data_IF_581513417091
#
_entry.id   IF_581513417091
#
_cell.length_a   1.000
_cell.length_b   1.000
_cell.length_c   1.000
_cell.angle_alpha   90.00
_cell.angle_beta   90.00
_cell.angle_gamma   90.00
#
_symmetry.space_group_name_H-M   'P 1'
#
loop_
_entity.id
_entity.type
_entity.pdbx_description
1 polymer ?
#
# COMPACT_ATOMS: atom_id res chain seq x y z
N UNK A 1 -2.02 -1.54 -24.68
CA UNK A 1 -1.92 -0.15 -24.78
C UNK A 1 -2.68 0.54 -24.32
N UNK A 2 -3.06 0.21 -23.30
CA UNK A 2 -4.62 0.68 -22.33
C UNK A 2 -4.09 2.26 -21.36
N UNK A 3 -4.40 3.31 -21.34
CA UNK A 3 -3.48 4.37 -21.19
C UNK A 3 -4.29 5.20 -20.18
N UNK A 4 -5.56 4.70 -19.86
CA UNK A 4 -6.04 5.35 -18.08
C UNK A 4 -6.94 3.62 -17.59
N UNK A 5 -7.45 3.90 -16.77
CA UNK A 5 -7.60 3.02 -15.71
C UNK A 5 -8.25 4.03 -14.71
N UNK A 6 -9.67 3.07 -14.19
CA UNK A 6 -10.42 3.61 -13.01
C UNK A 6 -10.53 2.17 -12.11
N UNK A 7 -10.68 2.93 -10.49
CA UNK A 7 -11.07 1.84 -9.80
C UNK A 7 -11.74 2.68 -8.61
N UNK A 8 -12.50 1.53 -7.79
CA UNK A 8 -12.54 2.20 -6.32
C UNK A 8 -11.57 1.45 -5.43
N UNK A 9 -11.41 0.29 -6.34
CA UNK A 9 -10.04 -0.69 -5.25
C UNK A 9 -8.55 0.16 -4.16
N UNK A 10 -8.04 0.94 -4.85
CA UNK A 10 -7.44 1.82 -3.45
C UNK A 10 -8.58 2.18 -2.23
N UNK A 11 -9.54 2.82 -2.57
CA UNK A 11 -10.30 3.93 -1.05
C UNK A 11 -10.74 2.34 -0.65
N UNK A 12 -11.32 1.50 -1.12
CA UNK A 12 -12.46 0.18 -0.80
C UNK A 12 -11.41 -0.41 -0.17
N UNK A 13 -9.91 -0.91 -0.64
CA UNK A 13 -9.36 -1.67 0.57
C UNK A 13 -8.56 -0.92 1.69
N UNK A 14 -8.78 0.42 1.48
CA UNK A 14 -7.80 1.08 2.41
C UNK A 14 -9.02 1.23 3.37
N UNK A 15 -10.09 1.40 3.01
CA UNK A 15 -11.24 1.62 4.35
C UNK A 15 -11.51 0.30 4.64
N UNK A 16 -11.19 -0.76 4.23
CA UNK A 16 -11.11 -2.55 4.60
C UNK A 16 -9.99 -2.75 5.55
N UNK A 17 -9.14 -1.63 5.97
CA UNK A 17 -7.90 -1.94 6.42
C UNK A 17 -6.97 -2.78 5.48
N UNK A 18 -7.08 -2.83 4.32
CA UNK A 18 -5.50 -3.44 3.15
C UNK A 18 -5.30 -2.39 2.79
N UNK A 19 -3.97 -2.18 3.16
CA UNK A 19 -2.60 -0.92 2.53
C UNK A 19 -1.45 -1.75 1.48
N UNK A 20 -1.33 -1.06 0.14
CA UNK A 20 -0.97 -1.57 -0.61
C UNK A 20 0.74 -1.29 -0.10
N UNK A 21 1.62 -1.93 -0.49
CA UNK A 21 3.30 -1.45 -0.31
C UNK A 21 3.99 -2.11 -1.28
N UNK A 22 5.25 -1.30 -1.16
CA UNK A 22 6.11 -2.14 -2.60
C UNK A 22 6.99 -3.33 -1.97
N UNK A 23 6.24 -3.70 -0.88
CA UNK A 23 6.30 -5.45 -0.64
C UNK A 23 5.17 -6.14 -0.36
N UNK A 24 4.06 -5.95 -0.76
CA UNK A 24 3.10 -6.64 -0.82
C UNK A 24 1.76 -5.70 -0.20
N UNK A 25 0.81 -6.63 -0.01
CA UNK A 25 -0.69 -5.86 0.85
C UNK A 25 -0.37 -6.22 2.41
N UNK A 26 -0.60 -5.27 2.87
CA UNK A 26 -0.64 -5.43 4.44
C UNK A 26 -2.01 -5.46 5.10
N UNK A 27 -2.07 -6.16 6.17
CA UNK A 27 -3.39 -5.95 6.78
C UNK A 27 -3.14 -5.04 8.39
N UNK A 28 -3.81 -3.91 8.30
CA UNK A 28 -3.66 -3.19 9.40
C UNK A 28 -4.25 -4.03 10.57
N UNK A 29 -5.30 -4.70 10.65
CA UNK A 29 -5.56 -5.60 11.74
C UNK A 29 -4.78 -6.75 12.52
N UNK A 30 -3.47 -7.04 11.99
CA UNK A 30 -2.81 -8.00 11.97
C UNK A 30 -2.39 -7.92 13.70
N UNK A 31 -2.51 -8.50 14.11
CA UNK A 31 -1.90 -8.31 15.56
C UNK A 31 -0.18 -8.20 16.25
N UNK A 32 0.39 -8.64 14.78
CA UNK A 32 2.21 -8.32 14.46
C UNK A 32 2.29 -7.19 14.70
N UNK A 33 1.20 -6.01 14.49
CA UNK A 33 2.17 -5.04 13.72
C UNK A 33 1.24 -3.77 15.24
N UNK A 34 1.05 -4.49 16.31
CA UNK A 34 0.41 -3.37 17.50
C UNK A 34 1.54 -2.97 18.35
N UNK A 35 2.98 -3.38 18.40
CA UNK A 35 3.81 -2.53 18.87
C UNK A 35 4.86 -1.89 17.39
N UNK A 36 4.76 -2.22 16.27
CA UNK A 36 5.54 -1.87 15.29
C UNK A 36 5.62 -0.44 14.58
N UNK A 37 6.87 0.12 15.57
CA UNK A 37 6.65 1.46 15.38
C UNK A 37 7.18 2.12 14.17
N UNK A 38 7.54 1.04 13.13
CA UNK A 38 8.21 1.55 11.47
C UNK A 38 6.95 2.35 10.96
N UNK A 39 7.14 2.88 9.84
CA UNK A 39 6.51 3.41 8.27
C UNK A 39 5.78 2.38 7.96
N UNK A 40 4.28 2.26 7.12
CA UNK A 40 3.80 1.38 6.65
C UNK A 40 4.55 0.90 5.61
N UNK A 41 5.06 1.73 4.77
CA UNK A 41 6.17 1.62 3.58
C UNK A 41 7.39 2.63 3.38
N UNK A 42 8.43 1.70 3.89
CA UNK A 42 9.68 2.56 3.64
C UNK A 42 9.76 3.11 2.29
N UNK A 43 9.65 3.14 1.15
CA UNK A 43 9.81 3.32 0.09
C UNK A 43 8.53 4.47 0.18
N UNK A 44 7.68 5.16 0.77
CA UNK A 44 6.42 5.67 0.25
C UNK A 44 6.54 7.03 1.29
N UNK A 45 6.40 7.72 0.53
CA UNK A 45 6.66 9.49 0.88
C UNK A 45 5.27 10.45 1.38
N UNK A 46 4.42 9.78 1.01
CA UNK A 46 2.85 10.22 1.34
C UNK A 46 2.32 10.31 2.95
N UNK A 47 1.81 11.56 3.01
CA UNK A 47 1.69 12.00 4.33
C UNK A 47 1.40 10.70 5.66
N UNK A 48 0.78 10.18 5.08
CA UNK A 48 0.61 8.88 5.98
C UNK A 48 1.61 8.39 6.94
N UNK A 49 2.61 8.02 5.87
CA UNK A 49 4.05 7.32 5.89
C UNK A 49 4.77 8.09 6.51
N UNK A 50 4.76 9.37 6.23
CA UNK A 50 5.70 10.54 6.87
C UNK A 50 5.63 10.86 8.54
N UNK A 51 4.52 10.85 8.77
CA UNK A 51 3.46 11.08 10.17
C UNK A 51 3.37 9.95 10.95
N UNK A 52 2.62 8.97 10.68
CA UNK A 52 2.28 7.55 11.46
C UNK A 52 3.13 6.41 11.36
N UNK A 53 3.26 5.50 12.47
CA UNK A 53 3.49 4.48 12.61
C UNK A 53 2.35 3.35 11.86
N UNK A 54 3.06 2.05 11.52
CA UNK A 54 1.92 0.81 11.99
C UNK A 54 1.46 0.60 13.21
N UNK A 55 2.17 1.01 13.93
CA UNK A 55 1.42 0.42 15.45
C UNK A 55 0.12 1.92 15.90
N UNK A 56 0.46 2.62 15.30
CA UNK A 56 -0.88 3.89 15.20
C UNK A 56 -1.71 3.69 14.42
N UNK A 57 -1.64 3.51 13.26
CA UNK A 57 -2.34 2.89 12.20
C UNK A 57 -3.73 1.97 12.73
N UNK A 58 -2.64 0.96 13.04
CA UNK A 58 -3.34 -0.28 13.74
C UNK A 58 -4.98 -0.19 14.60
N UNK A 59 -3.92 1.12 15.52
CA UNK A 59 -4.65 0.94 16.55
C UNK A 59 -5.92 2.28 16.42
N UNK A 60 -6.15 2.94 15.42
CA UNK A 60 -7.68 3.71 14.96
C UNK A 60 -8.27 2.63 14.17
N UNK A 61 -7.23 1.47 13.50
CA UNK A 61 -8.37 0.80 12.80
C UNK A 61 -8.87 -0.23 13.81
N UNK A 62 -8.59 -0.23 15.01
CA UNK A 62 -8.90 -1.41 16.00
C UNK A 62 -10.07 -0.63 17.06
N UNK A 63 -9.53 0.55 17.59
CA UNK A 63 -10.30 1.47 17.77
C UNK A 63 -12.03 2.30 16.72
N UNK A 64 -11.67 1.85 15.52
CA UNK A 64 -13.02 2.58 14.75
C UNK A 64 -13.21 3.96 14.49
N UNK A 65 -12.13 4.14 14.47
CA UNK A 65 -11.83 6.16 14.17
C UNK A 65 -12.18 5.98 13.04
N UNK A 66 -12.69 7.71 11.93
CA UNK A 66 -12.90 7.74 10.87
C UNK A 66 -11.30 7.54 10.31
N UNK A 67 -9.98 8.36 11.46
CA UNK A 67 -8.79 9.06 10.95
C UNK A 67 -8.48 8.03 10.20
N UNK A 68 -8.32 6.66 10.43
CA UNK A 68 -7.93 5.53 10.28
C UNK A 68 -8.49 5.11 8.53
N UNK A 69 -9.34 5.69 8.56
CA UNK A 69 -9.95 5.44 6.72
C UNK A 69 -9.58 6.52 5.86
N UNK A 70 -9.09 7.74 6.17
CA UNK A 70 -8.55 8.93 5.93
C UNK A 70 -6.89 8.53 5.75
N UNK A 71 -6.24 8.21 6.19
CA UNK A 71 -4.76 7.76 6.50
C UNK A 71 -4.55 6.73 5.73
N UNK A 72 -5.37 5.87 5.76
CA UNK A 72 -5.40 4.66 4.38
C UNK A 72 -5.42 4.52 3.02
N UNK A 73 -6.51 5.66 3.04
CA UNK A 73 -6.85 6.29 1.39
C UNK A 73 -5.76 7.08 0.69
N UNK A 74 -5.77 7.91 1.65
CA UNK A 74 -4.28 8.61 1.23
C UNK A 74 -2.96 7.96 1.30
N UNK A 75 -2.90 6.87 1.60
CA UNK A 75 -1.48 6.46 1.43
C UNK A 75 -1.75 4.91 0.09
N UNK A 76 -2.87 4.34 0.42
CA UNK A 76 -3.29 3.67 -0.88
C UNK A 76 -3.52 4.37 -2.46
N UNK A 77 -4.07 5.70 -2.37
CA UNK A 77 -4.04 6.05 -3.34
C UNK A 77 -2.85 6.89 -4.12
N UNK A 78 -1.67 7.25 -2.97
CA UNK A 78 -0.49 7.56 -3.61
C UNK A 78 0.69 6.82 -3.97
N UNK A 79 0.34 5.40 -3.49
CA UNK A 79 0.78 3.91 -4.18
C UNK A 79 0.17 3.34 -5.78
N UNK A 80 -0.80 3.55 -5.92
CA UNK A 80 -1.68 3.95 -7.36
C UNK A 80 -0.87 4.84 -8.21
N UNK A 81 -1.02 6.33 -7.91
CA UNK A 81 -0.63 7.00 -8.22
C UNK A 81 1.12 7.12 -8.76
N UNK A 82 1.85 6.53 -7.82
CA UNK A 82 3.49 6.64 -7.64
C UNK A 82 4.01 5.20 -8.91
N UNK A 83 3.27 4.07 -8.95
CA UNK A 83 2.91 2.74 -9.43
C UNK A 83 3.01 3.66 -11.10
N UNK A 84 1.88 4.40 -11.43
CA UNK A 84 2.06 4.32 -13.13
C UNK A 84 2.60 5.69 -13.38
N UNK A 85 3.16 6.64 -12.58
CA UNK A 85 4.05 7.69 -12.82
C UNK A 85 5.45 6.80 -12.84
N UNK A 86 5.81 5.54 -12.08
CA UNK A 86 6.88 4.96 -12.18
C UNK A 86 7.02 4.09 -13.80
N UNK A 87 6.40 3.78 -13.83
CA UNK A 87 5.37 2.70 -15.15
C UNK A 87 5.59 3.48 -16.19
N UNK A 88 5.39 4.60 -16.31
CA UNK A 88 5.59 6.16 -17.46
C UNK A 88 7.21 6.15 -17.70
N UNK A 89 7.44 6.83 -16.51
CA UNK A 89 9.58 6.77 -16.81
C UNK A 89 9.68 5.74 -17.45
N UNK A 90 9.42 4.64 -17.08
CA UNK A 90 10.01 3.14 -17.34
C UNK A 90 9.80 2.98 -19.02
N UNK A 91 8.79 3.37 -19.44
CA UNK A 91 8.18 2.98 -20.36
C UNK A 91 8.90 3.71 -21.49
N UNK A 92 9.65 5.15 -21.05
CA UNK A 92 9.89 6.16 -21.65
C UNK A 92 11.30 5.43 -22.11
N UNK A 93 12.25 5.37 -20.85
CA UNK A 93 13.28 4.52 -20.72
C UNK A 93 13.27 3.60 -21.26
N UNK A 94 12.52 2.67 -22.29
CA UNK A 94 12.78 1.47 -22.73
C UNK A 94 12.54 -0.24 -21.75
N UNK A 95 12.67 0.93 -20.42
CA UNK A 95 12.96 -0.60 -19.33
C UNK A 95 11.79 -1.32 -18.79
N UNK A 96 10.66 -0.80 -19.08
CA UNK A 96 9.26 -1.38 -18.52
C UNK A 96 8.89 -2.48 -18.84
N UNK A 97 9.02 -3.60 -19.20
CA UNK A 97 9.64 -5.17 -18.97
C UNK A 97 9.78 -5.53 -17.87
N UNK A 98 11.75 -5.33 -18.15
CA UNK A 98 11.92 -5.66 -17.26
C UNK A 98 11.46 -5.11 -15.37
N UNK A 99 11.02 -4.00 -15.23
CA UNK A 99 10.60 -3.39 -14.25
C UNK A 99 9.52 -4.20 -13.86
N UNK A 100 8.86 -4.51 -15.07
CA UNK A 100 6.99 -4.87 -14.86
C UNK A 100 7.04 -6.35 -14.00
N UNK A 101 8.14 -7.07 -14.80
CA UNK A 101 8.48 -8.51 -14.09
C UNK A 101 9.00 -8.64 -12.86
N UNK A 102 9.52 -7.53 -12.27
CA UNK A 102 10.13 -7.34 -10.74
C UNK A 102 9.12 -6.75 -10.11
N UNK A 103 8.08 -5.73 -10.27
CA UNK A 103 7.07 -5.24 -9.26
C UNK A 103 6.44 -5.90 -9.31
N UNK A 104 5.76 -6.57 -10.11
CA UNK A 104 4.56 -7.69 -10.18
C UNK A 104 4.52 -8.72 -9.49
N UNK A 105 5.46 -9.50 -9.04
CA UNK A 105 6.39 -10.33 -8.04
C UNK A 105 6.59 -9.76 -6.61
N UNK A 106 7.03 -8.93 -6.68
CA UNK A 106 6.43 -8.29 -5.17
C UNK A 106 5.73 -7.70 -4.63
N UNK A 107 4.63 -7.23 -5.52
CA UNK A 107 3.37 -6.25 -4.67
C UNK A 107 2.22 -7.28 -5.00
N UNK A 108 2.24 -8.72 -5.81
CA UNK A 108 0.96 -9.41 -6.03
C UNK A 108 1.33 -10.55 -4.05
N UNK A 109 2.45 -10.05 -3.69
CA UNK A 109 2.28 -10.97 -2.12
C UNK A 109 1.02 -10.38 -1.41
N UNK A 110 0.32 -10.91 -0.77
CA UNK A 110 -0.48 -11.12 0.07
C UNK A 110 -0.29 -11.83 1.48
N UNK A 111 0.20 -10.95 2.40
CA UNK A 111 0.33 -11.81 4.20
C UNK A 111 -1.06 -12.37 4.12
N UNK A 112 -1.67 -12.99 3.39
CA UNK A 112 -3.09 -13.73 3.58
C UNK A 112 -2.42 -15.18 3.56
N UNK A 113 -0.98 -15.38 2.89
CA UNK A 113 -0.82 -16.70 2.96
C UNK A 113 0.23 -16.75 4.06
N UNK A 114 0.37 -16.58 5.18
CA UNK A 114 1.21 -16.47 6.14
C UNK A 114 0.03 -17.23 7.44
N UNK A 115 -0.98 -16.83 7.47
CA UNK A 115 -1.81 -17.93 8.97
C UNK A 115 -2.40 -19.12 8.80
N UNK A 116 -1.76 -19.92 7.75
CA UNK A 116 -1.42 -21.56 7.65
C UNK A 116 -0.06 -22.03 8.55
N UNK A 117 0.27 -21.54 9.71
CA UNK A 117 1.95 -22.67 10.15
C UNK A 117 1.19 -22.14 11.23
#
# INVERSE_FOLDING_TARGET
GIDMFDCVMPTRNARNAYLFTSNGTLSMRNNSYKNDFNKIDEKCECYTCSNYSRAYLRHLFIAKEILALELASIHNLYFYLNLVKTARKKILNGQFKIWKDEIINKISINELNNSEE
#
